data_IF_304166952887
#
_entry.id   IF_304166952887
#
_cell.length_a   1.000
_cell.length_b   1.000
_cell.length_c   1.000
_cell.angle_alpha   90.00
_cell.angle_beta   90.00
_cell.angle_gamma   90.00
#
_symmetry.space_group_name_H-M   'P 1'
#
loop_
_entity.id
_entity.type
_entity.pdbx_description
1 polymer ?
#
# COMPACT_ATOMS: atom_id res chain seq x y z
N UNK A 1 18.50 2.65 -20.62
CA UNK A 1 17.06 1.90 -20.85
C UNK A 1 16.35 2.35 -19.47
N UNK A 2 15.07 2.46 -19.66
CA UNK A 2 14.35 2.56 -18.39
C UNK A 2 13.92 1.24 -17.90
N UNK A 3 13.89 1.38 -16.24
CA UNK A 3 13.57 0.25 -15.35
C UNK A 3 12.04 0.29 -14.92
N UNK A 4 11.67 -0.79 -14.44
CA UNK A 4 10.40 -0.85 -14.54
C UNK A 4 9.33 -0.35 -13.02
N UNK A 5 10.13 -0.28 -11.80
CA UNK A 5 10.38 0.26 -10.19
C UNK A 5 10.56 1.67 -10.21
N UNK A 6 10.55 2.12 -11.73
CA UNK A 6 10.40 3.86 -11.78
C UNK A 6 9.11 4.23 -10.87
N UNK A 7 9.23 5.48 -10.59
CA UNK A 7 8.17 6.38 -9.83
C UNK A 7 8.13 6.78 -9.04
N UNK A 8 7.51 8.03 -8.01
CA UNK A 8 7.21 8.79 -6.94
C UNK A 8 6.87 8.42 -5.79
N UNK A 9 6.97 8.25 -4.70
CA UNK A 9 6.78 8.02 -3.62
C UNK A 9 5.47 8.27 -3.20
N UNK A 10 4.69 9.36 -3.71
CA UNK A 10 3.51 9.67 -3.65
C UNK A 10 2.60 8.37 -4.55
N UNK A 11 2.97 8.45 -5.47
CA UNK A 11 2.32 7.22 -6.72
C UNK A 11 2.26 6.12 -6.15
N UNK A 12 2.95 5.35 -5.38
CA UNK A 12 3.23 4.59 -4.52
C UNK A 12 2.30 4.32 -3.07
N UNK A 13 2.01 5.82 -3.07
CA UNK A 13 0.97 5.66 -1.34
C UNK A 13 -0.63 5.15 -2.13
N UNK A 14 -0.63 6.39 -2.90
CA UNK A 14 -1.93 6.34 -3.79
C UNK A 14 -2.53 5.02 -4.04
N UNK A 15 -1.68 4.28 -4.49
CA UNK A 15 -2.25 3.21 -5.54
C UNK A 15 -1.86 1.81 -4.59
N UNK A 16 -1.15 1.76 -3.85
CA UNK A 16 -1.04 0.80 -2.59
C UNK A 16 -0.68 1.08 -0.89
N UNK A 17 -0.85 1.85 -0.72
CA UNK A 17 -1.29 2.89 0.63
C UNK A 17 -2.61 2.10 1.14
N UNK A 18 -2.34 1.95 2.66
CA UNK A 18 -3.82 2.05 3.20
C UNK A 18 -4.99 2.17 3.01
N UNK A 19 -5.27 3.63 2.87
CA UNK A 19 -6.54 4.09 2.45
C UNK A 19 -7.27 4.10 0.88
N UNK A 20 -6.24 3.56 -0.18
CA UNK A 20 -6.43 3.06 -1.35
C UNK A 20 -6.95 1.40 -1.11
N UNK A 21 -6.24 0.83 0.16
CA UNK A 21 -7.04 -0.63 0.14
C UNK A 21 -8.63 -0.41 0.46
N UNK A 22 -8.65 0.88 1.55
CA UNK A 22 -10.14 1.07 2.34
C UNK A 22 -10.93 1.31 1.56
N UNK A 23 -10.93 1.78 -0.05
CA UNK A 23 -11.77 2.43 -0.79
C UNK A 23 -12.68 1.28 -1.70
N UNK A 24 -11.87 0.12 -1.81
CA UNK A 24 -12.75 -0.99 -2.68
C UNK A 24 -13.31 -1.90 -1.86
N UNK A 25 -14.03 -2.45 -1.36
CA UNK A 25 -14.26 -4.14 -1.22
C UNK A 25 -12.90 -5.05 -0.83
N UNK A 26 -12.85 -5.13 -2.56
CA UNK A 26 -11.18 -6.10 -2.57
C UNK A 26 -9.59 -6.03 -1.59
N UNK A 27 -9.55 -4.38 -1.58
CA UNK A 27 -8.73 -3.94 -0.61
C UNK A 27 -8.88 -3.93 0.52
N UNK A 28 -10.42 -4.34 1.40
CA UNK A 28 -10.94 -4.38 2.83
C UNK A 28 -10.42 -5.49 3.35
N UNK A 29 -10.59 -6.65 2.15
CA UNK A 29 -10.76 -8.10 2.45
C UNK A 29 -9.11 -8.57 2.28
N UNK A 30 -7.97 -7.65 1.09
CA UNK A 30 -6.74 -7.63 1.17
C UNK A 30 -6.30 -7.62 3.11
N UNK A 31 -6.68 -6.70 3.31
CA UNK A 31 -6.13 -5.91 4.99
C UNK A 31 -6.74 -6.68 5.78
N UNK A 32 -7.88 -7.57 5.64
CA UNK A 32 -8.54 -8.36 6.61
C UNK A 32 -7.64 -9.48 6.64
N UNK A 33 -7.19 -10.31 5.89
CA UNK A 33 -6.58 -11.74 5.44
C UNK A 33 -4.92 -11.06 5.94
N UNK A 34 -4.28 -10.02 5.20
CA UNK A 34 -3.45 -9.57 6.28
C UNK A 34 -3.27 -9.16 8.14
N UNK A 35 -4.31 -8.77 8.32
CA UNK A 35 -4.75 -8.93 9.63
C UNK A 35 -4.86 -10.39 10.55
N UNK A 36 -5.66 -11.17 9.47
CA UNK A 36 -5.33 -13.08 10.81
C UNK A 36 -4.32 -13.15 9.93
N UNK A 37 -3.34 -13.04 9.05
CA UNK A 37 -1.89 -13.94 9.17
C UNK A 37 -1.03 -13.42 9.96
N UNK A 38 -1.20 -12.07 10.89
CA UNK A 38 -0.28 -11.48 11.74
C UNK A 38 0.68 -10.75 11.09
N UNK A 39 0.34 -10.28 10.00
CA UNK A 39 1.67 -9.47 9.70
C UNK A 39 1.62 -7.79 10.30
N UNK A 40 2.92 -8.20 10.62
CA UNK A 40 3.54 -6.71 11.06
C UNK A 40 3.29 -4.97 10.33
N UNK A 41 2.98 -5.40 8.69
CA UNK A 41 3.06 -4.15 8.16
C UNK A 41 1.79 -4.61 7.12
N UNK A 42 0.69 -4.28 7.60
CA UNK A 42 -0.42 -4.20 6.42
C UNK A 42 -0.26 -3.57 5.13
N UNK A 43 0.01 -2.41 5.54
CA UNK A 43 -0.05 -1.50 3.47
C UNK A 43 1.48 -0.88 3.42
N UNK A 44 1.66 -0.24 2.64
CA UNK A 44 2.78 0.54 2.41
C UNK A 44 3.04 1.94 3.32
N UNK A 45 3.83 2.40 3.61
CA UNK A 45 3.71 3.43 4.82
C UNK A 45 5.54 3.99 3.92
N UNK A 46 4.77 5.54 3.27
CA UNK A 46 5.93 6.50 3.01
C UNK A 46 6.39 7.26 3.82
N UNK A 47 7.49 7.27 4.55
CA UNK A 47 8.20 8.34 4.93
C UNK A 47 8.14 9.57 5.03
N UNK A 48 7.25 10.43 5.67
CA UNK A 48 7.17 11.83 5.53
C UNK A 48 8.21 12.57 4.72
N UNK A 49 7.93 13.07 4.26
CA UNK A 49 9.09 14.06 3.40
C UNK A 49 9.14 15.24 5.07
N UNK A 50 10.46 15.67 5.16
CA UNK A 50 10.68 16.96 5.60
C UNK A 50 10.14 18.12 4.90
#
# INVERSE_FOLDING_TARGET
>A
MRRTLEGTKRKRQNVSGFRARMSTPGGREVINRRRARGRHKLSITAKKRA
#
